data_IF_517083736096
#
_entry.id   IF_517083736096
#
_cell.length_a   1.000
_cell.length_b   1.000
_cell.length_c   1.000
_cell.angle_alpha   90.00
_cell.angle_beta   90.00
_cell.angle_gamma   90.00
#
_symmetry.space_group_name_H-M   'P 1'
#
loop_
_entity.id
_entity.type
_entity.pdbx_description
1 polymer ?
#
# COMPACT_ATOMS: atom_id res chain seq x y z
N UNK A 1 -17.22 12.98 16.17
CA UNK A 1 -16.08 12.91 16.59
C UNK A 1 -15.43 12.85 15.20
N UNK A 2 -14.62 13.63 14.60
CA UNK A 2 -13.69 13.27 13.62
C UNK A 2 -12.17 13.29 13.66
N UNK A 3 -12.36 11.41 13.10
CA UNK A 3 -10.97 11.00 13.63
C UNK A 3 -10.26 11.00 12.25
N UNK A 4 -9.35 11.76 12.41
CA UNK A 4 -8.24 12.34 11.38
C UNK A 4 -7.37 10.71 11.59
N UNK A 5 -6.90 10.27 9.76
CA UNK A 5 -6.36 8.93 9.92
C UNK A 5 -4.83 9.21 8.64
N UNK A 6 -3.61 9.42 8.94
CA UNK A 6 -2.49 9.51 8.32
C UNK A 6 -2.25 8.06 8.22
N UNK A 7 -2.44 7.69 6.73
CA UNK A 7 -1.40 6.79 6.08
C UNK A 7 -0.53 7.11 5.55
N UNK A 8 1.06 7.09 6.44
CA UNK A 8 2.01 7.01 5.08
C UNK A 8 2.59 6.37 4.21
N UNK A 9 2.46 6.14 3.17
CA UNK A 9 2.83 5.14 2.20
C UNK A 9 4.59 6.00 1.89
N UNK A 10 5.65 5.67 2.81
CA UNK A 10 6.56 6.71 2.47
C UNK A 10 7.75 5.67 1.57
N UNK A 11 8.24 5.90 0.35
CA UNK A 11 9.16 5.31 0.04
C UNK A 11 10.57 5.95 0.67
N UNK A 12 11.55 5.34 1.43
CA UNK A 12 12.57 6.09 2.64
C UNK A 12 13.68 6.05 1.54
N UNK A 13 13.82 7.68 1.49
CA UNK A 13 15.12 8.36 1.31
C UNK A 13 15.51 8.54 2.60
N UNK A 14 16.27 8.03 2.77
CA UNK A 14 16.99 8.41 4.54
C UNK A 14 16.15 9.47 5.24
N UNK A 15 15.21 9.38 5.89
CA UNK A 15 15.25 10.48 7.02
C UNK A 15 15.31 9.82 7.98
N UNK A 16 16.94 9.88 8.63
CA UNK A 16 17.05 9.93 9.97
C UNK A 16 15.91 9.92 11.40
N UNK A 17 14.90 9.21 11.55
CA UNK A 17 13.74 9.95 12.83
C UNK A 17 14.68 10.34 13.83
N UNK A 18 14.19 11.43 14.84
CA UNK A 18 14.73 12.04 16.05
C UNK A 18 14.86 10.68 17.00
N UNK A 19 16.10 10.41 17.42
CA UNK A 19 15.73 9.30 18.33
C UNK A 19 15.00 10.08 19.86
N UNK A 20 13.98 9.08 19.65
CA UNK A 20 13.16 8.60 20.89
C UNK A 20 13.27 7.32 21.04
N UNK A 21 13.81 7.36 22.25
CA UNK A 21 14.69 6.07 22.99
C UNK A 21 13.68 4.89 23.46
N UNK A 22 12.24 4.47 22.55
CA UNK A 22 11.46 3.54 22.89
C UNK A 22 11.35 3.02 21.53
N UNK A 23 11.68 3.13 20.53
CA UNK A 23 11.66 2.12 19.70
C UNK A 23 13.26 1.62 19.39
N UNK A 24 14.60 1.88 19.77
CA UNK A 24 15.57 1.60 19.43
C UNK A 24 15.46 0.42 20.40
N UNK A 25 15.00 0.27 21.81
CA UNK A 25 15.47 -0.94 22.44
C UNK A 25 14.66 -2.08 21.49
N UNK A 26 13.58 -1.99 21.42
CA UNK A 26 12.16 -3.13 20.99
C UNK A 26 12.56 -3.91 19.70
N UNK A 27 13.64 -2.78 18.75
CA UNK A 27 14.25 -3.27 17.22
C UNK A 27 15.36 -4.99 18.01
N UNK A 28 15.57 -4.24 18.69
CA UNK A 28 16.99 -5.53 19.05
C UNK A 28 16.98 -6.56 19.87
N UNK A 29 15.73 -6.80 20.35
CA UNK A 29 15.33 -7.87 21.53
C UNK A 29 14.73 -9.22 20.32
N UNK A 30 14.49 -8.57 19.20
CA UNK A 30 13.69 -9.79 17.89
C UNK A 30 14.76 -9.64 17.01
N UNK A 31 16.30 -9.01 16.99
CA UNK A 31 17.13 -9.28 16.03
C UNK A 31 17.61 -10.66 15.75
N UNK A 32 17.10 -11.56 14.79
CA UNK A 32 17.70 -13.37 14.54
C UNK A 32 16.68 -13.87 14.66
N UNK A 33 15.56 -13.61 15.53
CA UNK A 33 13.93 -14.52 16.00
C UNK A 33 12.82 -13.70 14.32
N UNK A 34 12.59 -14.65 13.54
CA UNK A 34 11.88 -14.14 12.42
C UNK A 34 10.40 -14.47 12.50
N UNK A 35 10.20 -15.70 13.77
CA UNK A 35 8.83 -15.78 13.95
C UNK A 35 8.40 -14.77 14.71
N UNK A 36 9.22 -14.18 16.11
CA UNK A 36 8.91 -13.26 16.69
C UNK A 36 8.80 -11.94 16.23
N UNK A 37 9.38 -11.20 15.41
CA UNK A 37 9.20 -10.06 14.63
C UNK A 37 8.12 -10.35 13.73
N UNK A 38 7.79 -11.54 13.08
CA UNK A 38 6.27 -11.59 12.16
C UNK A 38 5.42 -11.03 13.32
N UNK A 39 5.31 -12.04 14.82
CA UNK A 39 4.25 -11.75 15.55
C UNK A 39 4.13 -10.39 16.65
N UNK A 40 5.40 -9.36 16.26
CA UNK A 40 5.39 -8.56 16.64
C UNK A 40 4.57 -7.45 15.48
N UNK A 41 4.89 -7.85 14.27
CA UNK A 41 4.56 -6.77 13.15
C UNK A 41 2.54 -7.22 13.30
N UNK A 42 2.12 -8.16 12.65
CA UNK A 42 0.34 -8.24 13.32
C UNK A 42 0.37 -7.67 14.65
N UNK A 43 0.87 -8.03 15.89
CA UNK A 43 0.50 -6.66 17.00
C UNK A 43 0.48 -5.07 16.45
N UNK A 44 1.32 -4.63 15.87
CA UNK A 44 1.86 -3.28 15.15
C UNK A 44 0.71 -2.64 14.68
N UNK A 45 0.34 -3.66 13.24
CA UNK A 45 -0.26 -3.89 12.29
C UNK A 45 -2.08 -3.78 12.48
N UNK A 46 -2.23 -3.96 13.78
CA UNK A 46 -4.12 -3.90 13.92
C UNK A 46 -5.02 -2.36 13.42
N UNK A 47 -5.26 -2.60 12.76
CA UNK A 47 -6.38 -1.44 12.28
C UNK A 47 -6.99 -0.91 12.44
N UNK A 48 -7.34 0.93 13.18
CA UNK A 48 -8.11 1.16 14.04
C UNK A 48 -9.65 0.76 13.22
N UNK A 49 -10.83 0.96 14.55
CA UNK A 49 -12.07 0.78 13.88
C UNK A 49 -12.54 1.89 12.58
N UNK A 50 -13.63 1.00 11.53
CA UNK A 50 -13.63 2.33 10.49
C UNK A 50 -12.76 1.10 9.29
N UNK A 51 -11.85 0.79 9.65
CA UNK A 51 -10.86 0.35 8.88
C UNK A 51 -10.84 -1.29 8.05
N UNK A 52 -10.66 -1.66 6.79
CA UNK A 52 -10.44 -3.37 6.54
C UNK A 52 -9.39 -3.35 5.70
N UNK A 53 -9.01 -4.68 5.54
CA UNK A 53 -7.91 -4.80 4.96
C UNK A 53 -7.80 -6.52 3.95
N UNK A 54 -7.31 -6.26 2.80
CA UNK A 54 -7.51 -7.51 1.92
C UNK A 54 -6.27 -7.88 1.31
N UNK A 55 -5.20 -8.91 0.86
CA UNK A 55 -4.98 -9.45 0.18
C UNK A 55 -4.96 -10.09 -1.00
N UNK A 56 -4.57 -10.38 -1.91
CA UNK A 56 -4.82 -11.50 -3.31
C UNK A 56 -3.46 -11.46 -4.04
N UNK A 57 -2.97 -12.44 -4.47
CA UNK A 57 -2.01 -13.03 -5.39
C UNK A 57 -1.99 -13.13 -6.57
N UNK A 58 -1.45 -13.39 -7.49
CA UNK A 58 -1.26 -13.67 -9.09
C UNK A 58 0.28 -14.10 -9.72
N UNK A 59 0.19 -15.02 -10.59
CA UNK A 59 1.13 -15.33 -11.41
C UNK A 59 0.46 -14.25 -12.51
N UNK A 60 2.10 -14.31 -13.44
CA UNK A 60 1.84 -13.75 -14.80
C UNK A 60 3.68 -13.66 -15.24
N UNK A 61 3.31 -13.56 -16.41
CA UNK A 61 4.47 -13.31 -17.26
C UNK A 61 4.75 -11.95 -17.87
N UNK A 62 5.37 -11.70 -17.38
CA UNK A 62 6.76 -9.82 -17.51
C UNK A 62 6.59 -9.94 -19.28
N UNK A 63 5.77 -8.93 -19.71
CA UNK A 63 5.35 -8.64 -20.87
C UNK A 63 7.51 -8.52 -21.45
N UNK A 64 8.15 -8.05 -20.62
CA UNK A 64 9.65 -7.62 -21.29
C UNK A 64 10.28 -8.97 -21.02
N UNK A 65 9.83 -9.96 -20.14
CA UNK A 65 10.48 -11.48 -20.21
C UNK A 65 9.34 -12.41 -20.21
N UNK A 66 9.09 -12.19 -21.43
CA UNK A 66 8.32 -13.49 -22.03
C UNK A 66 8.33 -14.88 -21.02
N UNK A 67 9.64 -15.45 -21.26
CA UNK A 67 10.32 -16.79 -20.81
C UNK A 67 9.86 -17.30 -19.17
N UNK A 68 9.71 -15.87 -18.36
CA UNK A 68 10.19 -16.22 -16.91
C UNK A 68 8.48 -16.12 -16.27
N UNK A 69 8.62 -16.53 -15.27
CA UNK A 69 7.32 -16.45 -14.42
C UNK A 69 7.44 -15.21 -13.55
N UNK A 70 6.66 -14.81 -13.31
CA UNK A 70 6.72 -13.83 -11.90
C UNK A 70 5.32 -13.69 -11.15
N UNK A 71 5.63 -13.71 -10.02
CA UNK A 71 4.24 -13.56 -8.48
C UNK A 71 4.13 -12.08 -8.35
N UNK A 72 3.16 -11.77 -8.14
CA UNK A 72 2.76 -10.25 -7.43
C UNK A 72 1.63 -10.63 -6.81
N UNK A 73 1.24 -9.50 -5.81
CA UNK A 73 0.28 -9.28 -4.52
C UNK A 73 -0.06 -8.18 -4.54
N UNK A 74 -1.33 -8.05 -4.18
CA UNK A 74 -2.55 -6.63 -3.76
C UNK A 74 -2.21 -6.99 -2.80
N UNK A 75 -2.47 -5.84 -2.09
CA UNK A 75 -2.98 -5.48 -0.66
C UNK A 75 -3.33 -3.85 -0.99
N UNK A 76 -4.81 -4.55 -0.04
CA UNK A 76 -5.39 -3.59 0.20
C UNK A 76 -6.13 -2.63 1.40
N UNK A 77 -6.07 -1.81 2.05
CA UNK A 77 -6.30 -1.21 2.88
C UNK A 77 -7.87 -0.25 2.68
N UNK A 78 -8.75 -0.33 3.07
CA UNK A 78 -9.86 0.29 2.87
C UNK A 78 -11.08 0.92 4.26
N UNK A 79 -11.83 1.54 4.39
CA UNK A 79 -12.85 2.42 5.60
C UNK A 79 -13.76 1.53 5.07
N UNK A 80 -14.58 1.90 5.84
CA UNK A 80 -15.94 1.42 5.79
C UNK A 80 -16.68 2.40 5.04
N UNK A 81 -16.49 3.66 4.73
CA UNK A 81 -17.24 4.96 4.24
C UNK A 81 -15.72 5.50 3.36
N UNK A 82 -16.47 6.12 2.36
CA UNK A 82 -15.42 7.59 1.60
C UNK A 82 -15.07 8.63 2.73
N UNK A 83 -14.08 9.34 2.46
CA UNK A 83 -13.50 10.52 3.08
C UNK A 83 -13.07 11.11 2.44
N UNK A 84 -13.24 13.00 3.15
CA UNK A 84 -12.32 13.84 2.17
C UNK A 84 -11.34 14.14 3.31
N UNK A 85 -10.60 13.51 4.57
CA UNK A 85 -9.91 13.82 5.22
C UNK A 85 -8.73 13.00 5.04
N UNK A 86 -7.96 13.14 4.20
CA UNK A 86 -6.84 12.69 3.44
C UNK A 86 -5.83 13.63 3.07
N UNK A 87 -4.69 13.07 3.35
CA UNK A 87 -3.13 13.84 3.24
C UNK A 87 -2.10 13.00 2.11
N UNK A 88 -1.32 12.83 1.63
CA UNK A 88 -0.12 12.33 0.87
C UNK A 88 0.30 13.59 0.69
N UNK A 89 1.57 12.72 0.50
CA UNK A 89 3.53 13.53 0.42
C UNK A 89 3.80 12.80 -0.97
N UNK A 90 4.06 13.43 -1.91
CA UNK A 90 4.77 12.74 -2.91
C UNK A 90 6.32 13.19 -3.85
N UNK A 91 7.55 12.54 -4.04
CA UNK A 91 8.04 12.68 -4.77
C UNK A 91 8.31 14.08 -5.69
N UNK A 92 9.09 14.56 -5.65
CA UNK A 92 9.43 15.76 -6.96
C UNK A 92 10.36 15.22 -7.93
N UNK A 93 10.62 14.15 -8.30
CA UNK A 93 11.09 13.24 -8.92
C UNK A 93 10.08 13.62 -10.51
N UNK A 94 10.93 14.19 -11.55
CA UNK A 94 10.62 14.53 -12.94
C UNK A 94 10.24 12.77 -13.41
N UNK A 95 10.44 11.52 -13.06
CA UNK A 95 10.27 10.44 -13.82
C UNK A 95 9.28 9.79 -12.62
N UNK A 96 8.86 10.46 -12.10
CA UNK A 96 7.69 9.68 -10.80
C UNK A 96 6.79 8.46 -11.72
N UNK A 97 6.42 7.49 -10.97
CA UNK A 97 5.55 6.73 -11.26
C UNK A 97 3.99 6.84 -11.74
N UNK A 98 3.52 6.01 -12.52
CA UNK A 98 2.11 6.71 -12.97
C UNK A 98 1.12 6.49 -11.40
N UNK A 99 1.47 5.61 -10.59
CA UNK A 99 0.71 6.00 -9.26
C UNK A 99 0.62 7.53 -8.80
N UNK A 100 1.81 7.85 -9.08
CA UNK A 100 2.18 9.23 -8.03
C UNK A 100 1.61 10.43 -8.76
N UNK A 101 1.38 10.15 -10.33
CA UNK A 101 0.33 11.21 -10.57
C UNK A 101 -0.85 10.33 -10.69
N UNK A 102 -1.60 9.83 -10.86
CA UNK A 102 -2.93 9.25 -10.06
C UNK A 102 -3.14 9.67 -9.28
N UNK A 103 -2.67 9.83 -7.89
CA UNK A 103 -2.76 10.10 -6.38
C UNK A 103 -2.56 11.71 -6.64
N UNK A 104 -1.89 12.22 -6.85
CA UNK A 104 -1.85 13.44 -7.20
C UNK A 104 -3.24 14.33 -7.27
N UNK A 105 -3.76 13.84 -9.08
CA UNK A 105 -4.90 14.02 -9.32
C UNK A 105 -5.73 13.77 -8.48
N UNK A 106 -5.92 12.61 -7.95
CA UNK A 106 -7.01 12.18 -7.30
C UNK A 106 -6.89 13.29 -6.01
N UNK A 107 -5.89 13.75 -4.96
CA UNK A 107 -5.59 14.35 -3.74
C UNK A 107 -5.92 16.24 -3.98
N UNK A 108 -5.88 16.34 -5.30
CA UNK A 108 -6.04 18.07 -6.18
C UNK A 108 -7.06 18.27 -6.09
N UNK A 109 -8.26 17.03 -6.35
CA UNK A 109 -9.74 17.51 -6.31
C UNK A 109 -10.06 18.25 -4.88
N UNK A 110 -10.82 18.90 -5.36
CA UNK A 110 -11.32 20.24 -4.22
C UNK A 110 -12.27 19.14 -3.25
N UNK A 111 -12.60 18.25 -3.36
CA UNK A 111 -12.98 17.52 -2.21
C UNK A 111 -12.72 16.12 -3.08
N UNK A 112 -11.57 15.36 -2.44
CA UNK A 112 -11.26 14.20 -2.70
C UNK A 112 -12.82 13.03 -1.93
N UNK A 113 -12.43 11.87 -2.81
CA UNK A 113 -13.68 11.25 -1.87
C UNK A 113 -13.11 9.71 -1.93
N UNK A 114 -12.26 9.39 -0.88
CA UNK A 114 -11.00 8.18 -0.90
C UNK A 114 -11.47 7.38 0.29
N UNK A 115 -12.03 5.96 -0.50
CA UNK A 115 -11.86 5.00 0.52
C UNK A 115 -11.02 4.09 0.37
N UNK A 116 -10.21 3.88 -0.36
CA UNK A 116 -9.04 2.71 -0.28
C UNK A 116 -7.55 3.19 -0.64
N UNK A 117 -6.97 2.56 -0.35
CA UNK A 117 -4.97 2.51 -1.42
C UNK A 117 -5.60 0.80 -1.51
N UNK A 118 -5.30 0.49 -3.00
CA UNK A 118 -4.75 -0.41 -3.41
C UNK A 118 -3.22 -0.38 -3.56
N UNK A 119 -2.41 -1.39 -2.99
CA UNK A 119 -1.03 -1.40 -3.19
C UNK A 119 -0.57 -2.74 -4.06
N UNK A 120 0.47 -3.03 -5.06
CA UNK A 120 1.25 -4.03 -5.33
C UNK A 120 2.46 -4.32 -5.25
N UNK A 121 3.08 -5.12 -5.32
CA UNK A 121 4.51 -5.20 -5.35
C UNK A 121 4.81 -6.26 -6.54
N UNK A 122 6.26 -5.74 -6.75
CA UNK A 122 7.10 -7.05 -8.38
C UNK A 122 7.17 -6.01 -8.78
N UNK A 123 5.90 -4.99 -9.67
CA UNK A 123 5.72 -4.50 -10.66
C UNK A 123 6.14 -2.78 -10.30
N UNK A 124 6.74 -1.63 -10.65
CA UNK A 124 6.50 -0.08 -10.26
C UNK A 124 5.94 0.67 -10.59
N UNK A 125 5.43 0.15 -11.93
CA UNK A 125 4.72 1.01 -12.69
C UNK A 125 5.29 2.48 -12.98
N UNK A 126 6.56 1.92 -13.13
CA UNK A 126 7.38 3.87 -13.09
C UNK A 126 7.70 3.31 -15.07
N UNK A 127 7.82 3.53 -15.85
CA UNK A 127 8.40 4.27 -17.43
C UNK A 127 7.65 2.80 -17.99
N UNK A 128 6.65 1.99 -17.96
CA UNK A 128 6.57 0.63 -18.37
C UNK A 128 6.07 0.73 -20.20
N UNK A 129 6.15 2.08 -20.83
CA UNK A 129 6.17 2.44 -22.06
C UNK A 129 5.27 3.67 -22.41
N UNK A 130 5.13 3.81 -23.71
CA UNK A 130 4.35 4.77 -23.97
C UNK A 130 2.62 4.81 -23.94
N UNK A 131 2.10 4.98 -23.08
CA UNK A 131 0.75 5.42 -22.90
C UNK A 131 0.14 4.49 -21.79
N UNK A 132 1.02 3.49 -21.71
CA UNK A 132 0.51 2.50 -20.08
C UNK A 132 0.30 2.67 -18.70
N UNK A 133 1.42 3.75 -18.64
CA UNK A 133 1.30 3.93 -16.88
C UNK A 133 0.12 4.41 -16.63
N UNK A 134 -0.34 5.59 -16.49
CA UNK A 134 -1.52 6.15 -15.73
C UNK A 134 -2.93 5.20 -16.44
N UNK A 135 -2.82 5.38 -17.47
CA UNK A 135 -4.17 4.38 -17.89
C UNK A 135 -4.43 2.81 -17.34
N UNK A 136 -3.03 2.10 -16.90
CA UNK A 136 -2.76 1.03 -16.23
C UNK A 136 -3.67 0.94 -15.02
N UNK A 137 -2.92 2.12 -14.41
CA UNK A 137 -3.34 2.42 -12.96
C UNK A 137 -4.61 2.40 -12.58
N UNK A 138 -5.29 3.30 -13.13
CA UNK A 138 -6.61 3.71 -13.80
C UNK A 138 -7.00 2.31 -13.33
N UNK A 139 -7.27 1.79 -14.26
CA UNK A 139 -8.18 0.68 -14.86
C UNK A 139 -8.27 -0.80 -13.72
N UNK A 140 -6.75 -0.29 -12.98
CA UNK A 140 -6.94 -1.64 -11.89
C UNK A 140 -7.70 -1.27 -10.74
N UNK A 141 -7.00 0.23 -10.14
CA UNK A 141 -7.79 0.79 -9.20
C UNK A 141 -9.50 0.54 -9.57
N UNK A 142 -9.92 0.56 -10.15
CA UNK A 142 -11.66 0.91 -10.81
C UNK A 142 -11.98 -0.75 -10.51
N UNK A 143 -11.34 -1.90 -10.96
CA UNK A 143 -11.75 -3.16 -10.86
C UNK A 143 -11.60 -3.21 -9.68
N UNK A 144 -10.67 -2.76 -8.47
CA UNK A 144 -10.53 -3.44 -7.12
C UNK A 144 -12.04 -2.38 -6.45
N UNK A 145 -12.20 -1.44 -7.16
CA UNK A 145 -13.64 -0.83 -6.57
C UNK A 145 -14.38 -1.34 -6.43
N UNK A 146 -14.88 -1.67 -7.59
CA UNK A 146 -16.03 -2.53 -8.19
C UNK A 146 -16.11 -3.51 -7.50
N UNK A 147 -14.86 -4.74 -7.39
CA UNK A 147 -14.99 -5.86 -6.79
C UNK A 147 -15.42 -5.67 -5.39
N UNK A 148 -14.75 -4.82 -4.47
CA UNK A 148 -14.87 -4.30 -3.73
C UNK A 148 -16.32 -3.90 -3.06
N UNK A 149 -16.93 -3.37 -3.99
CA UNK A 149 -18.03 -2.45 -3.89
C UNK A 149 -18.18 -1.13 -3.14
N UNK A 150 -16.89 -0.24 -3.32
CA UNK A 150 -16.44 1.14 -2.90
C UNK A 150 -17.71 2.25 -3.25
N UNK A 151 -17.97 2.97 -2.76
CA UNK A 151 -18.35 4.34 -3.03
C UNK A 151 -17.14 5.18 -3.67
N UNK A 152 -16.49 5.16 -3.07
CA UNK A 152 -15.19 6.30 -2.98
C UNK A 152 -13.96 5.85 -3.84
N UNK A 153 -12.81 6.86 -4.24
CA UNK A 153 -11.40 6.48 -5.01
C UNK A 153 -10.74 5.35 -4.53
N UNK A 154 -10.17 5.01 -4.92
CA UNK A 154 -9.33 3.65 -4.67
C UNK A 154 -7.67 4.45 -5.53
N UNK A 155 -6.99 4.78 -3.67
CA UNK A 155 -5.55 5.42 -4.48
C UNK A 155 -4.22 4.16 -5.07
N UNK A 156 -4.04 4.29 -6.01
CA UNK A 156 -3.38 2.94 -6.63
C UNK A 156 -1.65 3.31 -5.60
N UNK A 157 -0.98 2.53 -5.40
CA UNK A 157 0.56 2.48 -5.00
C UNK A 157 1.21 1.19 -5.96
N UNK A 158 2.19 1.22 -6.25
CA UNK A 158 3.12 0.33 -6.92
C UNK A 158 4.74 0.71 -6.34
N UNK A 159 5.26 -0.78 -6.03
CA UNK A 159 6.65 -1.16 -5.91
C UNK A 159 7.11 -1.83 -6.58
N UNK A 160 8.18 -2.17 -6.67
CA UNK A 160 9.23 -3.06 -7.74
C UNK A 160 10.56 -2.67 -8.79
N UNK A 161 9.58 -3.81 -9.96
CA UNK A 161 10.84 -3.48 -11.07
C UNK A 161 10.84 -2.15 -11.65
N UNK A 162 11.10 -1.25 -12.29
CA UNK A 162 11.38 -0.09 -13.20
C UNK A 162 11.48 -0.79 -14.50
N UNK A 163 10.58 -0.28 -15.59
CA UNK A 163 10.43 -0.41 -17.07
C UNK A 163 9.00 -1.58 -17.58
N UNK A 164 9.04 -2.60 -16.27
CA UNK A 164 8.05 -3.50 -17.00
C UNK A 164 6.30 -2.85 -16.83
N UNK A 165 5.50 -3.27 -17.94
CA UNK A 165 4.16 -2.97 -17.76
C UNK A 165 3.21 -3.39 -16.38
N UNK A 166 2.34 -3.30 -16.06
CA UNK A 166 1.41 -4.00 -15.24
C UNK A 166 0.50 -4.91 -15.95
N UNK A 167 0.74 -6.09 -15.33
CA UNK A 167 -0.18 -7.56 -16.24
C UNK A 167 -1.62 -7.22 -15.44
N UNK A 168 -2.55 -5.71 -16.60
CA UNK A 168 -3.35 -5.34 -16.00
C UNK A 168 -4.26 -6.46 -15.84
N UNK A 169 -4.65 -7.47 -16.76
CA UNK A 169 -5.73 -8.34 -16.98
C UNK A 169 -5.70 -9.00 -15.39
N UNK A 170 -4.50 -9.90 -15.08
CA UNK A 170 -4.37 -10.60 -13.87
C UNK A 170 -4.72 -9.98 -13.10
N UNK A 171 -4.20 -8.60 -12.93
CA UNK A 171 -4.71 -7.72 -11.67
C UNK A 171 -6.05 -7.93 -11.50
N UNK A 172 -6.79 -7.23 -12.69
CA UNK A 172 -8.33 -7.26 -12.50
C UNK A 172 -8.73 -8.54 -11.78
N UNK A 173 -8.31 -9.71 -12.71
CA UNK A 173 -8.48 -11.17 -12.02
C UNK A 173 -8.41 -11.58 -10.96
N UNK A 174 -7.67 -10.90 -10.40
CA UNK A 174 -6.67 -11.11 -8.69
C UNK A 174 -7.84 -10.18 -7.85
N UNK A 175 -8.24 -8.80 -8.23
CA UNK A 175 -9.52 -7.70 -7.66
C UNK A 175 -10.66 -8.23 -7.25
N UNK A 176 -10.88 -9.46 -8.20
CA UNK A 176 -12.25 -9.93 -7.68
C UNK A 176 -11.75 -11.30 -7.05
N UNK A 177 -10.90 -11.31 -6.57
CA UNK A 177 -10.90 -12.41 -5.34
C UNK A 177 -10.87 -11.69 -4.22
N UNK A 178 -10.52 -10.52 -4.01
CA UNK A 178 -10.61 -9.36 -2.61
C UNK A 178 -11.33 -9.58 -1.62
N UNK A 179 -10.90 -9.99 -0.55
CA UNK A 179 -11.89 -9.74 0.85
C UNK A 179 -11.62 -9.10 1.72
N UNK A 180 -12.32 -7.82 2.03
CA UNK A 180 -12.15 -6.85 3.19
C UNK A 180 -12.31 -7.50 4.59
N UNK A 181 -11.01 -7.61 5.32
CA UNK A 181 -11.53 -8.33 6.67
C UNK A 181 -11.01 -6.98 7.82
N UNK A 182 -11.81 -6.79 9.02
CA UNK A 182 -10.96 -6.32 10.07
C UNK A 182 -10.14 -7.12 10.70
N UNK A 183 -9.09 -6.33 11.87
CA UNK A 183 -8.16 -7.06 12.46
C UNK A 183 -6.42 -6.15 11.66
N UNK A 184 -5.62 -7.05 11.97
CA UNK A 184 -4.28 -6.77 11.11
C UNK A 184 -4.14 -6.56 9.80
N UNK A 185 -3.96 -5.80 9.09
CA UNK A 185 -2.56 -5.82 7.72
C UNK A 185 -1.59 -5.87 8.01
N UNK A 186 -0.86 -6.81 8.87
CA UNK A 186 0.45 -7.35 8.75
C UNK A 186 0.38 -8.02 7.43
N UNK A 187 -0.12 -8.98 6.82
CA UNK A 187 -0.55 -9.59 5.22
C UNK A 187 -0.32 -8.22 4.30
N UNK A 188 -1.07 -7.35 4.76
CA UNK A 188 -0.79 -6.25 3.71
C UNK A 188 0.80 -5.76 3.01
N UNK A 189 1.09 -5.41 4.75
CA UNK A 189 2.38 -5.07 4.86
C UNK A 189 3.62 -6.03 4.45
N UNK A 190 3.28 -7.54 4.14
CA UNK A 190 4.17 -8.76 3.83
C UNK A 190 3.81 -8.74 2.42
N UNK A 191 2.81 -8.16 1.39
CA UNK A 191 1.89 -8.02 0.35
C UNK A 191 2.71 -7.02 -0.44
N UNK A 192 3.10 -5.86 0.50
CA UNK A 192 4.35 -4.75 -0.03
C UNK A 192 5.29 -5.18 -0.20
N UNK A 193 6.09 -6.02 0.36
CA UNK A 193 7.67 -6.38 0.11
C UNK A 193 7.82 -6.83 -1.17
N UNK A 194 9.19 -6.78 -1.43
CA UNK A 194 9.91 -6.67 -2.86
C UNK A 194 11.14 -6.83 -2.03
N UNK A 195 12.67 -6.75 -2.09
CA UNK A 195 13.76 -6.81 -1.31
C UNK A 195 13.99 -6.80 -0.26
N UNK A 196 12.82 -6.25 0.71
CA UNK A 196 12.56 -6.30 1.95
C UNK A 196 13.01 -7.88 2.88
N UNK A 197 14.03 -7.90 4.06
CA UNK A 197 13.43 -8.76 4.67
C UNK A 197 12.28 -9.32 5.55
N UNK A 198 11.97 -8.66 6.04
CA UNK A 198 11.12 -8.22 6.76
C UNK A 198 9.31 -7.29 6.42
N UNK A 199 8.66 -7.73 6.84
CA UNK A 199 7.23 -6.46 7.11
C UNK A 199 7.78 -5.73 8.01
N UNK A 200 6.95 -4.28 8.02
CA UNK A 200 7.53 -3.43 8.72
C UNK A 200 5.80 -2.62 9.41
N UNK A 201 5.42 -2.42 10.48
CA UNK A 201 4.62 -1.44 11.09
C UNK A 201 4.90 -0.94 12.28
N UNK A 202 4.27 0.53 12.36
CA UNK A 202 4.40 0.84 13.83
C UNK A 202 2.87 0.81 14.27
N UNK A 203 2.36 1.40 15.25
CA UNK A 203 1.55 1.85 16.25
C UNK A 203 1.75 2.52 17.32
N UNK A 204 1.27 3.71 17.38
CA UNK A 204 1.02 4.86 18.13
C UNK A 204 -0.57 5.21 18.61
N UNK A 205 -0.82 4.98 20.02
CA UNK A 205 -2.16 5.78 20.66
C UNK A 205 -1.74 7.44 20.96
N UNK A 206 -2.75 7.57 20.42
CA UNK A 206 -2.97 9.56 20.43
C UNK A 206 -3.62 9.53 21.84
N UNK A 207 -3.32 11.24 22.61
CA UNK A 207 -3.96 11.50 23.84
C UNK A 207 -5.34 11.41 24.03
N UNK A 208 -6.23 11.59 22.47
CA UNK A 208 -7.91 11.41 22.63
C UNK A 208 -8.00 9.64 22.32
N UNK A 209 -7.69 9.40 22.57
CA UNK A 209 -7.76 7.86 22.55
C UNK A 209 -7.71 6.66 20.94
N UNK A 210 -7.32 7.51 19.82
CA UNK A 210 -7.00 7.45 18.55
C UNK A 210 -6.19 6.59 18.41
N UNK A 211 -6.22 5.58 17.28
CA UNK A 211 -4.70 5.05 17.28
C UNK A 211 -4.43 5.51 16.13
N UNK A 212 -2.90 5.25 15.36
CA UNK A 212 -2.03 6.04 14.70
C UNK A 212 -1.38 4.43 14.19
N UNK A 213 -1.77 4.08 13.06
CA UNK A 213 -0.89 2.76 12.19
C UNK A 213 -0.16 3.12 11.20
N UNK A 214 0.52 2.63 10.87
CA UNK A 214 1.64 3.10 9.83
C UNK A 214 2.31 1.29 9.12
N UNK A 215 2.55 1.66 7.76
CA UNK A 215 2.87 0.40 6.89
C UNK A 215 3.49 1.07 6.14
N UNK A 216 4.65 0.46 5.87
CA UNK A 216 6.24 0.84 5.61
C UNK A 216 6.96 -0.29 4.36
N UNK A 217 6.84 0.26 2.94
CA UNK A 217 8.02 -0.66 2.45
C UNK A 217 9.49 0.26 2.29
N UNK A 218 10.42 -0.49 3.06
CA UNK A 218 11.70 0.21 2.62
C UNK A 218 12.44 -0.30 1.41
#
# INVERSE_FOLDING_TARGET
>A
MRRAILLMLAQATALRPPASSLLANDVRDTAGDEAAWAARVESLAVLPRGFRCGTASLNFKPRELPDSEARMNLGVIALDAPTDLVAGVYTKNRLCGAPVTVGRDILAREKPHIQAILANNKVSNVRPGPGLGVSCAHTVADAAKEALSLEGDVIPASTGVIGWALPVDEMVAAASSLTLQEGSAHKVAEAMMTTDRYAKAARSELPNGASLVGLVKG
#
